data_IF_819928560547
#
_entry.id   IF_819928560547
#
_cell.length_a   1.000
_cell.length_b   1.000
_cell.length_c   1.000
_cell.angle_alpha   90.00
_cell.angle_beta   90.00
_cell.angle_gamma   90.00
#
_symmetry.space_group_name_H-M   'P 1'
#
loop_
_entity.id
_entity.type
_entity.pdbx_description
1 polymer ?
#
# COMPACT_ATOMS: atom_id res chain seq x y z
N UNK A 1 8.83 -9.23 20.91
CA UNK A 1 9.44 -9.57 20.04
C UNK A 1 10.68 -10.16 19.86
N UNK A 2 11.06 -11.70 19.96
CA UNK A 2 12.53 -12.17 19.92
C UNK A 2 13.45 -11.54 18.34
N UNK A 3 14.57 -11.00 18.98
CA UNK A 3 15.38 -10.22 17.67
C UNK A 3 15.30 -11.19 16.66
N UNK A 4 15.42 -13.17 16.65
CA UNK A 4 15.77 -13.82 15.71
C UNK A 4 14.31 -13.89 15.08
N UNK A 5 13.50 -13.69 15.52
CA UNK A 5 11.83 -13.45 14.93
C UNK A 5 11.76 -12.27 14.03
N UNK A 6 12.26 -11.18 14.37
CA UNK A 6 12.03 -10.15 13.20
C UNK A 6 13.18 -10.23 12.45
N UNK A 7 14.78 -10.72 12.91
CA UNK A 7 15.20 -10.97 11.88
C UNK A 7 14.92 -11.94 10.13
N UNK A 8 14.23 -13.29 11.05
CA UNK A 8 13.28 -14.30 10.08
C UNK A 8 12.29 -13.18 8.87
N UNK A 9 12.11 -12.56 9.92
CA UNK A 9 10.75 -11.87 8.88
C UNK A 9 10.99 -10.70 8.16
N UNK A 10 12.34 -9.91 8.55
CA UNK A 10 12.59 -8.87 7.64
C UNK A 10 13.52 -9.76 6.63
N UNK A 11 14.57 -10.92 6.58
CA UNK A 11 14.98 -11.36 5.74
C UNK A 11 13.88 -12.24 4.53
N UNK A 12 12.57 -12.36 5.12
CA UNK A 12 11.95 -13.40 4.62
C UNK A 12 11.22 -12.57 3.63
N UNK A 13 10.82 -11.01 3.84
CA UNK A 13 9.90 -10.66 3.23
C UNK A 13 10.68 -9.72 1.79
N UNK A 14 11.99 -9.45 1.93
CA UNK A 14 13.26 -9.31 1.32
C UNK A 14 13.26 -10.07 0.38
N UNK A 15 13.22 -11.54 0.37
CA UNK A 15 13.48 -12.68 -0.66
C UNK A 15 11.99 -12.93 -0.98
N UNK A 16 11.11 -12.62 -0.70
CA UNK A 16 9.73 -12.90 -1.02
C UNK A 16 9.21 -11.62 -2.16
N UNK A 17 9.84 -10.17 -1.90
CA UNK A 17 9.69 -9.41 -2.56
C UNK A 17 10.62 -9.46 -4.08
N UNK A 18 11.78 -9.96 -3.63
CA UNK A 18 12.67 -10.01 -4.66
C UNK A 18 12.12 -11.55 -5.83
N UNK A 19 12.07 -12.69 -5.46
CA UNK A 19 11.69 -14.18 -5.67
C UNK A 19 10.36 -14.54 -6.16
N UNK A 20 9.51 -14.18 -5.43
CA UNK A 20 8.33 -15.10 -5.08
C UNK A 20 8.29 -15.52 -3.91
N UNK A 21 6.75 -15.61 -3.22
CA UNK A 21 6.88 -16.70 -1.81
C UNK A 21 7.23 -17.86 -2.08
N UNK A 22 6.39 -18.67 -3.58
CA UNK A 22 6.69 -19.79 -3.76
C UNK A 22 8.25 -20.43 -3.95
N UNK A 23 9.26 -19.47 -4.40
CA UNK A 23 10.40 -20.05 -5.31
C UNK A 23 11.24 -19.87 -3.70
N UNK A 24 10.83 -19.29 -2.59
CA UNK A 24 11.87 -19.26 -1.33
C UNK A 24 10.90 -19.91 -0.73
N UNK A 25 12.65 -21.11 -0.29
CA UNK A 25 12.34 -22.32 0.32
C UNK A 25 12.78 -21.84 1.81
N UNK A 26 11.65 -22.69 3.08
CA UNK A 26 12.86 -22.33 4.45
C UNK A 26 13.89 -22.49 4.47
N UNK A 27 14.42 -23.43 3.40
CA UNK A 27 16.25 -23.38 3.37
C UNK A 27 16.79 -22.17 2.66
N UNK A 28 16.19 -21.91 2.07
CA UNK A 28 16.83 -20.25 1.80
C UNK A 28 17.17 -19.15 2.85
N UNK A 29 16.25 -19.32 3.56
CA UNK A 29 15.88 -18.02 4.59
C UNK A 29 16.59 -18.47 5.52
N UNK A 30 16.90 -20.30 5.80
CA UNK A 30 17.82 -20.73 6.81
C UNK A 30 19.24 -20.19 6.78
N UNK A 31 19.76 -20.31 5.28
CA UNK A 31 20.69 -20.28 4.69
C UNK A 31 21.52 -18.56 5.08
N UNK A 32 20.84 -17.79 4.44
CA UNK A 32 20.36 -16.21 4.74
C UNK A 32 20.72 -15.57 6.38
N UNK A 33 20.57 -16.63 7.54
CA UNK A 33 20.70 -16.33 8.31
C UNK A 33 21.64 -16.91 9.88
N UNK A 34 22.06 -18.65 8.78
CA UNK A 34 23.25 -18.87 9.47
C UNK A 34 22.01 -19.67 10.46
N UNK A 35 21.07 -20.45 10.09
CA UNK A 35 20.36 -21.18 11.47
C UNK A 35 19.74 -22.57 11.26
N UNK A 36 19.93 -23.00 12.43
CA UNK A 36 19.46 -24.29 11.82
C UNK A 36 17.59 -24.26 11.02
N UNK A 37 17.11 -25.29 10.70
CA UNK A 37 15.74 -25.58 9.89
C UNK A 37 15.10 -25.82 11.65
N UNK A 38 15.78 -26.78 12.64
CA UNK A 38 15.27 -26.88 14.00
C UNK A 38 14.39 -25.65 14.80
N UNK A 39 15.25 -24.63 14.16
CA UNK A 39 15.55 -23.58 15.48
C UNK A 39 14.53 -22.16 14.55
N UNK A 40 14.00 -22.84 13.16
CA UNK A 40 13.30 -21.65 12.53
C UNK A 40 12.12 -22.45 12.75
N UNK A 41 11.43 -24.12 12.83
CA UNK A 41 10.62 -24.38 13.18
C UNK A 41 10.07 -24.23 14.79
N UNK A 42 10.95 -24.08 15.67
CA UNK A 42 10.38 -23.22 17.03
C UNK A 42 9.89 -22.28 16.99
N UNK A 43 9.79 -21.24 15.89
CA UNK A 43 9.28 -19.69 15.72
C UNK A 43 8.16 -19.95 14.84
N UNK A 44 8.01 -20.80 13.59
CA UNK A 44 7.39 -20.37 12.76
C UNK A 44 6.82 -21.92 11.93
N UNK A 45 5.88 -23.00 13.23
CA UNK A 45 5.41 -24.01 13.00
C UNK A 45 5.36 -24.30 11.05
N UNK A 46 4.48 -23.37 10.61
CA UNK A 46 4.58 -23.69 9.03
C UNK A 46 4.92 -22.61 8.23
N UNK A 47 4.96 -22.73 7.39
CA UNK A 47 5.55 -21.32 6.12
C UNK A 47 4.53 -20.47 6.24
N UNK A 48 3.14 -20.61 5.74
CA UNK A 48 1.96 -20.05 6.25
C UNK A 48 1.93 -18.81 7.44
N UNK A 49 2.43 -19.55 8.45
CA UNK A 49 2.53 -18.71 9.65
C UNK A 49 3.77 -17.35 9.49
N UNK A 50 5.16 -17.60 8.80
CA UNK A 50 5.47 -16.65 8.32
C UNK A 50 4.99 -16.07 6.85
N UNK A 51 4.10 -16.39 6.19
CA UNK A 51 3.88 -15.57 5.20
C UNK A 51 2.89 -14.23 6.04
N UNK A 52 1.84 -14.52 6.65
CA UNK A 52 1.17 -14.25 7.10
C UNK A 52 2.12 -12.67 8.43
N UNK A 53 2.72 -13.16 8.94
CA UNK A 53 3.73 -12.23 9.68
C UNK A 53 4.56 -11.21 9.25
N UNK A 54 5.10 -11.65 7.78
CA UNK A 54 5.44 -11.05 6.78
C UNK A 54 4.77 -9.78 6.11
N UNK A 55 3.09 -10.34 5.92
CA UNK A 55 2.54 -9.32 5.64
C UNK A 55 1.74 -8.80 6.54
N UNK A 56 2.13 -8.97 7.76
CA UNK A 56 1.74 -8.22 8.92
C UNK A 56 3.18 -7.08 9.76
N UNK A 57 4.08 -7.38 9.32
CA UNK A 57 5.32 -6.61 8.98
C UNK A 57 5.45 -5.90 8.00
N UNK A 58 5.39 -5.62 6.97
CA UNK A 58 4.90 -4.95 5.81
C UNK A 58 3.93 -4.06 6.08
N UNK A 59 2.99 -4.37 6.47
CA UNK A 59 1.74 -3.18 6.39
C UNK A 59 2.02 -2.63 7.41
N UNK A 60 2.50 -2.80 8.70
CA UNK A 60 2.90 -2.10 9.75
C UNK A 60 4.28 -0.91 9.26
N UNK A 61 5.14 -1.56 8.57
CA UNK A 61 6.09 -0.19 8.15
C UNK A 61 5.46 0.65 7.44
N UNK A 62 4.48 -0.25 6.47
CA UNK A 62 3.91 1.10 5.60
C UNK A 62 2.93 2.22 6.49
N UNK A 63 2.20 1.90 7.77
CA UNK A 63 1.65 2.42 8.35
C UNK A 63 2.43 3.38 9.42
N UNK A 64 3.56 3.15 9.83
CA UNK A 64 4.58 3.88 10.65
C UNK A 64 5.49 5.38 9.61
N UNK A 65 5.47 4.52 8.39
CA UNK A 65 5.77 5.15 7.39
C UNK A 65 4.91 6.53 6.63
N UNK A 66 3.92 6.38 6.37
CA UNK A 66 2.79 7.17 5.89
C UNK A 66 2.32 8.21 7.63
N UNK A 67 2.51 7.79 8.71
CA UNK A 67 2.23 8.55 9.50
C UNK A 67 3.46 9.17 10.05
N UNK A 68 4.84 8.78 9.55
CA UNK A 68 5.83 9.81 9.77
C UNK A 68 5.60 10.91 8.53
N UNK A 69 5.28 10.59 7.49
CA UNK A 69 5.48 11.62 6.26
C UNK A 69 4.28 12.39 5.99
N UNK A 70 2.76 12.42 7.09
CA UNK A 70 1.66 13.04 6.97
C UNK A 70 2.00 13.95 8.53
N UNK A 71 3.01 14.04 9.05
CA UNK A 71 2.91 14.39 10.48
C UNK A 71 3.13 15.83 9.65
N UNK A 72 2.69 16.97 10.58
CA UNK A 72 2.42 18.56 10.18
C UNK A 72 2.01 18.50 8.64
N UNK A 73 1.55 17.56 7.67
CA UNK A 73 1.09 18.41 6.65
C UNK A 73 -0.74 18.69 6.80
N UNK A 74 -0.85 19.28 6.02
CA UNK A 74 -2.30 19.73 4.90
C UNK A 74 -2.57 18.40 4.63
N UNK A 75 -3.90 18.67 4.25
CA UNK A 75 -4.30 17.28 3.32
C UNK A 75 -4.18 17.22 2.07
N UNK A 76 -3.60 18.13 1.14
CA UNK A 76 -3.78 18.11 0.27
C UNK A 76 -1.98 17.50 -0.02
N UNK A 77 -0.81 18.35 1.17
CA UNK A 77 0.47 17.99 0.77
C UNK A 77 0.48 16.37 0.69
N UNK A 78 -0.41 15.76 2.09
CA UNK A 78 -0.62 14.21 2.23
C UNK A 78 -1.35 13.95 0.80
N UNK A 79 -1.74 14.23 0.33
CA UNK A 79 -2.19 13.30 -0.62
C UNK A 79 -0.89 13.21 -1.77
N UNK A 80 -0.50 13.96 -1.90
CA UNK A 80 0.83 14.66 -3.10
C UNK A 80 1.98 13.59 -2.68
N UNK A 81 1.97 13.21 -1.42
CA UNK A 81 2.93 12.60 -1.29
C UNK A 81 2.56 11.16 -1.36
N UNK A 82 1.21 10.94 -1.04
CA UNK A 82 1.16 9.54 -1.52
C UNK A 82 1.15 9.12 -3.04
N UNK A 83 0.56 10.43 -3.88
CA UNK A 83 0.79 9.99 -5.03
C UNK A 83 1.88 9.49 -5.54
N UNK A 84 2.99 10.58 -5.32
CA UNK A 84 4.47 10.32 -5.42
C UNK A 84 4.98 9.18 -5.47
N UNK A 85 4.26 8.37 -4.10
CA UNK A 85 4.75 7.38 -3.21
C UNK A 85 4.29 5.75 -4.22
N UNK A 86 2.97 6.50 -4.67
CA UNK A 86 2.37 5.45 -6.22
C UNK A 86 3.01 5.65 -6.87
N UNK A 87 3.33 6.47 -7.44
CA UNK A 87 4.12 6.94 -8.68
C UNK A 87 5.10 5.84 -9.12
N UNK A 88 6.26 6.37 -7.77
CA UNK A 88 7.51 5.48 -7.78
C UNK A 88 7.36 3.93 -7.93
N UNK A 89 6.29 3.60 -6.85
CA UNK A 89 6.23 2.09 -6.15
C UNK A 89 5.32 1.39 -7.49
N UNK A 90 5.19 2.31 -8.10
CA UNK A 90 3.66 1.33 -9.01
C UNK A 90 4.77 0.11 -10.43
N UNK A 91 5.84 0.51 -10.41
CA UNK A 91 6.80 -0.80 -11.68
C UNK A 91 6.74 -1.37 -10.83
N UNK A 92 7.52 -1.54 -9.31
CA UNK A 92 8.74 -2.42 -8.44
C UNK A 92 7.72 -2.71 -7.43
N UNK A 93 5.98 -2.72 -7.26
CA UNK A 93 5.16 -4.35 -7.01
C UNK A 93 5.45 -5.49 -7.31
N UNK A 94 5.91 -6.05 -6.87
CA UNK A 94 6.40 -7.88 -6.94
C UNK A 94 4.87 -8.60 -7.81
N UNK A 95 4.46 -8.45 -8.55
CA UNK A 95 3.58 -9.65 -9.20
C UNK A 95 3.72 -10.77 -8.90
N UNK A 96 4.45 -11.15 -8.97
CA UNK A 96 5.16 -12.42 -8.45
C UNK A 96 4.61 -13.08 -7.49
N UNK A 97 4.78 -12.28 -6.05
CA UNK A 97 4.41 -11.98 -4.91
C UNK A 97 2.98 -11.72 -4.44
N UNK A 98 2.04 -11.16 -5.16
CA UNK A 98 1.20 -10.54 -5.00
C UNK A 98 0.11 -12.36 -5.71
N UNK A 99 0.63 -12.40 -7.11
CA UNK A 99 -0.04 -13.83 -7.40
C UNK A 99 0.44 -14.96 -6.55
N UNK A 100 1.43 -15.10 -5.95
CA UNK A 100 1.61 -16.17 -5.22
C UNK A 100 0.67 -16.51 -3.74
N UNK A 101 1.16 -14.82 -3.60
CA UNK A 101 -0.43 -14.68 -1.81
C UNK A 101 -1.72 -15.47 -2.59
N UNK A 102 -2.48 -14.57 -3.75
CA UNK A 102 -3.99 -14.77 -4.09
C UNK A 102 -4.08 -16.46 -4.55
N UNK A 103 -2.81 -16.97 -5.23
CA UNK A 103 -3.08 -18.52 -6.00
C UNK A 103 -2.82 -19.62 -4.80
N UNK A 104 -2.11 -19.58 -4.22
CA UNK A 104 -1.49 -20.55 -3.07
C UNK A 104 -1.88 -20.34 -2.04
N UNK A 105 -2.14 -18.70 -0.89
CA UNK A 105 -2.51 -18.44 0.20
C UNK A 105 -3.68 -17.12 0.81
N UNK A 106 -4.56 -17.90 -0.65
CA UNK A 106 -5.54 -17.10 -0.11
C UNK A 106 -6.46 -16.80 0.71
N UNK A 107 -6.54 -17.78 2.08
CA UNK A 107 -7.04 -17.02 3.18
C UNK A 107 -6.29 -16.20 3.87
N UNK A 108 -5.08 -15.99 3.81
CA UNK A 108 -4.05 -15.37 4.18
C UNK A 108 -4.26 -13.57 3.41
N UNK A 109 -3.98 -14.16 2.06
CA UNK A 109 -4.26 -13.09 0.96
C UNK A 109 -5.75 -11.95 1.38
N UNK A 110 -6.08 -12.64 1.30
CA UNK A 110 -8.09 -12.05 1.48
C UNK A 110 -7.86 -11.18 3.03
N UNK A 111 -7.70 -11.56 4.28
CA UNK A 111 -7.34 -11.37 5.79
C UNK A 111 -6.67 -10.03 5.57
N UNK A 112 -5.44 -9.96 5.20
CA UNK A 112 -4.61 -8.97 4.24
C UNK A 112 -5.16 -7.62 3.57
N UNK A 113 -5.89 -8.47 2.70
CA UNK A 113 -6.78 -7.28 1.85
C UNK A 113 -7.55 -6.73 2.33
N UNK A 114 -8.55 -7.38 3.14
CA UNK A 114 -9.78 -6.51 4.21
C UNK A 114 -9.27 -5.72 4.75
N UNK A 115 -8.08 -6.08 5.78
CA UNK A 115 -7.57 -5.08 6.54
C UNK A 115 -6.69 -4.13 6.28
N UNK A 116 -6.29 -4.02 5.19
CA UNK A 116 -5.64 -3.04 4.31
C UNK A 116 -6.58 -1.95 3.73
N UNK A 117 -7.98 -2.63 3.01
CA UNK A 117 -9.04 -1.90 2.60
C UNK A 117 -9.53 -0.82 3.89
N UNK A 118 -9.60 -1.64 5.01
CA UNK A 118 -10.20 -0.74 6.29
C UNK A 118 -9.13 0.31 6.46
N UNK A 119 -8.06 0.11 6.75
CA UNK A 119 -6.58 1.11 7.25
C UNK A 119 -7.08 2.47 5.71
N UNK A 120 -6.97 1.92 4.71
CA UNK A 120 -7.14 2.96 3.31
C UNK A 120 -8.21 3.59 3.90
N UNK A 121 -9.55 3.40 4.44
CA UNK A 121 -10.84 3.54 4.14
C UNK A 121 -10.72 4.73 5.21
N UNK A 122 -10.50 4.28 6.70
CA UNK A 122 -9.98 5.42 7.82
C UNK A 122 -9.11 6.39 7.26
N UNK A 123 -7.71 6.32 6.90
CA UNK A 123 -7.20 6.83 6.36
C UNK A 123 -7.25 8.32 5.63
N UNK A 124 -7.78 7.80 4.57
CA UNK A 124 -8.69 8.95 3.19
C UNK A 124 -10.32 9.50 4.05
N UNK A 125 -10.60 8.88 5.31
CA UNK A 125 -12.09 9.75 6.04
C UNK A 125 -10.99 10.90 6.73
N UNK A 126 -9.93 10.74 7.35
CA UNK A 126 -8.95 11.09 8.12
C UNK A 126 -8.91 12.42 7.21
N UNK A 127 -8.46 12.35 6.24
CA UNK A 127 -7.92 13.21 5.08
C UNK A 127 -9.01 14.31 5.03
N UNK A 128 -9.89 13.88 4.33
CA UNK A 128 -11.55 14.46 3.86
C UNK A 128 -11.52 15.18 5.10
N UNK A 129 -12.21 14.69 6.12
CA UNK A 129 -12.52 15.48 7.36
C UNK A 129 -11.50 16.76 7.80
N UNK A 130 -9.77 16.58 7.42
CA UNK A 130 -9.12 17.50 7.69
C UNK A 130 -8.81 18.52 6.52
N UNK A 131 -9.12 18.07 5.57
CA UNK A 131 -9.15 18.73 4.13
C UNK A 131 -10.70 19.67 3.79
N UNK A 132 -12.12 19.22 4.54
CA UNK A 132 -12.79 19.85 4.71
C UNK A 132 -12.30 21.61 5.59
N UNK A 133 -12.13 21.22 6.89
CA UNK A 133 -11.50 22.02 7.92
C UNK A 133 -10.46 22.81 7.27
N UNK A 134 -9.80 22.49 6.65
CA UNK A 134 -8.73 23.78 6.22
C UNK A 134 -9.23 24.55 4.97
N UNK A 135 -10.35 24.19 4.52
CA UNK A 135 -11.03 24.82 3.75
C UNK A 135 -10.88 24.28 1.91
N UNK A 136 -10.24 23.06 1.61
CA UNK A 136 -9.41 22.51 0.77
C UNK A 136 -10.51 21.99 -0.06
N UNK A 137 -11.33 21.22 0.46
CA UNK A 137 -12.44 20.24 0.40
C UNK A 137 -13.76 20.58 -0.03
N UNK A 138 -14.50 20.24 -0.62
CA UNK A 138 -15.87 20.64 -0.74
C UNK A 138 -16.37 20.57 0.86
N UNK A 139 -17.38 21.03 1.14
CA UNK A 139 -18.19 20.81 2.17
C UNK A 139 -19.48 19.88 1.96
N UNK A 140 -19.97 20.05 0.75
CA UNK A 140 -21.20 18.63 0.83
C UNK A 140 -20.74 17.28 0.78
N UNK A 141 -19.79 16.78 0.87
CA UNK A 141 -19.24 15.65 0.59
C UNK A 141 -19.75 14.68 1.82
N UNK A 142 -20.72 13.51 1.35
CA UNK A 142 -20.56 12.39 2.02
C UNK A 142 -19.08 11.41 2.46
N UNK A 143 -18.57 12.06 3.58
CA UNK A 143 -17.31 11.06 3.97
C UNK A 143 -17.18 10.29 4.18
N UNK A 144 -18.49 9.43 4.43
CA UNK A 144 -18.39 7.83 4.41
C UNK A 144 -18.53 7.35 3.23
N UNK A 145 -19.63 7.41 2.50
CA UNK A 145 -19.90 6.85 1.76
C UNK A 145 -18.93 7.05 0.79
N UNK A 146 -17.95 8.32 0.48
CA UNK A 146 -16.63 8.68 -0.56
C UNK A 146 -15.61 7.76 -0.14
N UNK A 147 -15.13 7.64 1.38
CA UNK A 147 -14.14 6.83 1.64
C UNK A 147 -14.29 5.72 1.12
N UNK A 148 -15.69 4.62 1.41
CA UNK A 148 -16.36 3.58 1.03
C UNK A 148 -16.11 3.34 -1.17
N UNK A 149 -16.36 3.87 -1.23
CA UNK A 149 -16.09 4.28 -2.60
C UNK A 149 -14.88 4.08 -3.31
N UNK A 150 -13.90 5.20 -2.90
CA UNK A 150 -12.66 5.27 -2.52
C UNK A 150 -11.89 3.88 -2.89
N UNK A 151 -12.19 3.00 -1.35
CA UNK A 151 -11.24 1.74 -1.06
C UNK A 151 -11.50 0.75 -2.11
N UNK A 152 -13.02 0.68 -2.40
CA UNK A 152 -13.29 -0.15 -3.25
C UNK A 152 -12.41 0.20 -5.13
N UNK A 153 -12.86 1.42 -4.98
CA UNK A 153 -11.86 2.05 -6.65
C UNK A 153 -10.49 1.75 -6.88
N UNK A 154 -9.58 1.25 -5.28
CA UNK A 154 -8.07 1.25 -5.66
C UNK A 154 -8.13 -0.52 -5.89
N UNK A 155 -9.18 -1.32 -5.56
CA UNK A 155 -9.08 -2.58 -5.91
C UNK A 155 -9.30 -2.90 -7.53
N UNK A 156 -10.41 -2.08 -7.59
CA UNK A 156 -10.56 -2.16 -9.44
C UNK A 156 -9.85 -1.13 -10.42
N UNK A 157 -8.80 -0.46 -9.62
CA UNK A 157 -8.00 0.30 -10.27
C UNK A 157 -6.59 -0.88 -10.65
N UNK A 158 -6.28 -1.58 -9.41
CA UNK A 158 -5.44 -2.47 -9.23
C UNK A 158 -5.72 -3.60 -10.43
N UNK A 159 -6.99 -4.28 -10.53
CA UNK A 159 -7.55 -5.24 -11.40
C UNK A 159 -7.36 -4.74 -12.83
N UNK A 160 -7.25 -3.90 -12.83
CA UNK A 160 -7.48 -2.84 -13.95
C UNK A 160 -6.21 -3.01 -14.55
N UNK A 161 -5.21 -2.49 -14.00
CA UNK A 161 -3.69 -2.61 -14.45
C UNK A 161 -3.27 -3.92 -14.46
N UNK A 162 -3.52 -5.15 -14.10
CA UNK A 162 -3.27 -6.40 -14.62
C UNK A 162 -3.96 -6.89 -15.70
N UNK A 163 -5.22 -6.67 -15.61
CA UNK A 163 -6.00 -7.14 -17.13
C UNK A 163 -5.69 -6.24 -18.16
N UNK A 164 -4.75 -5.01 -18.48
CA UNK A 164 -4.93 -4.05 -19.46
C UNK A 164 -3.59 -3.75 -19.71
N UNK A 165 -2.62 -4.28 -19.80
CA UNK A 165 -1.25 -4.04 -19.88
C UNK A 165 -0.98 -3.40 -21.22
N UNK A 166 -1.58 -3.83 -22.08
CA UNK A 166 -1.27 -3.67 -23.50
C UNK A 166 -1.75 -1.99 -24.03
N UNK A 167 -3.35 -2.39 -23.69
CA UNK A 167 -3.71 -1.05 -23.79
C UNK A 167 -3.71 0.19 -23.39
N UNK A 168 -3.21 0.30 -21.52
CA UNK A 168 -3.48 1.14 -21.20
C UNK A 168 -2.13 0.60 -19.97
N UNK A 169 -1.01 1.51 -20.26
CA UNK A 169 -0.31 1.76 -19.16
C UNK A 169 -0.45 2.03 -18.03
N UNK A 170 0.37 1.17 -16.72
CA UNK A 170 -0.19 1.42 -15.50
C UNK A 170 -0.07 2.68 -14.95
N UNK A 171 1.27 3.27 -15.37
CA UNK A 171 0.65 4.85 -15.10
C UNK A 171 0.26 5.70 -15.53
N UNK A 172 -1.07 5.56 -16.90
CA UNK A 172 -1.84 6.26 -17.54
C UNK A 172 -2.93 5.73 -16.60
N UNK A 173 -3.05 4.20 -15.96
CA UNK A 173 -4.39 3.91 -15.29
C UNK A 173 -4.46 5.20 -14.04
N UNK A 174 -3.40 4.80 -13.13
CA UNK A 174 -3.28 5.27 -11.63
C UNK A 174 -3.37 7.33 -11.90
N UNK A 175 -2.95 7.44 -13.04
CA UNK A 175 -2.72 9.51 -13.03
C UNK A 175 -4.40 9.53 -13.29
N UNK A 176 -4.86 8.81 -14.12
CA UNK A 176 -6.61 8.60 -14.22
C UNK A 176 -7.54 8.76 -13.38
N UNK A 177 -6.83 7.54 -12.34
CA UNK A 177 -7.53 7.23 -10.95
C UNK A 177 -7.67 8.63 -10.15
N UNK A 178 -6.23 8.93 -9.56
CA UNK A 178 -5.70 9.96 -8.79
C UNK A 178 -6.11 11.03 -9.23
N UNK A 179 -6.42 12.07 -10.75
CA UNK A 179 -7.39 12.75 -11.23
C UNK A 179 -8.67 12.90 -10.99
N UNK A 180 -9.41 12.01 -10.54
CA UNK A 180 -10.72 11.87 -11.00
C UNK A 180 -10.56 11.74 -9.48
N UNK A 181 -10.30 10.85 -8.39
CA UNK A 181 -10.34 11.10 -6.87
C UNK A 181 -10.78 12.59 -6.46
N UNK A 182 -9.35 13.50 -6.74
CA UNK A 182 -8.84 15.30 -6.65
C UNK A 182 -10.34 15.67 -7.44
N UNK A 183 -10.06 15.31 -8.04
CA UNK A 183 -11.47 16.74 -8.84
C UNK A 183 -12.96 16.02 -8.04
N UNK A 184 -12.98 15.26 -7.70
CA UNK A 184 -14.50 14.64 -6.88
C UNK A 184 -14.59 15.18 -5.60
N UNK A 185 -13.24 15.51 -5.02
CA UNK A 185 -13.11 16.10 -3.33
C UNK A 185 -12.76 17.48 -3.10
N UNK A 186 -11.96 17.67 -4.09
CA UNK A 186 -11.34 19.09 -4.19
C UNK A 186 -12.57 20.31 -4.60
N UNK A 187 -12.23 21.30 -3.66
CA UNK A 187 -12.44 23.02 -4.26
C UNK A 187 -12.15 24.12 -5.14
N UNK A 188 -12.10 24.76 -5.72
CA UNK A 188 -10.89 25.56 -6.30
C UNK A 188 -10.26 26.27 -6.00
N UNK A 189 -10.16 26.59 -4.39
CA UNK A 189 -8.79 26.52 -3.91
C UNK A 189 -7.69 26.03 -3.57
N UNK A 190 -8.28 24.30 -3.39
CA UNK A 190 -7.93 22.82 -3.09
C UNK A 190 -7.44 22.87 -4.69
N UNK A 191 -8.02 22.60 -5.55
CA UNK A 191 -7.40 23.13 -7.23
C UNK A 191 -5.96 23.71 -7.23
N UNK A 192 -6.42 24.90 -6.81
CA UNK A 192 -5.80 26.15 -7.29
C UNK A 192 -4.12 25.76 -6.49
N UNK A 193 -3.80 25.42 -4.82
CA UNK A 193 -3.41 25.13 -4.22
C UNK A 193 -2.47 23.67 -4.74
N UNK A 194 -2.77 22.52 -5.59
CA UNK A 194 -2.45 21.53 -6.20
C UNK A 194 -1.89 22.25 -7.65
N UNK A 195 -2.10 22.75 -8.40
CA UNK A 195 -1.76 23.93 -9.31
C UNK A 195 -0.14 24.39 -9.00
N UNK A 196 -0.35 24.89 -7.72
CA UNK A 196 1.08 25.93 -7.37
C UNK A 196 2.14 25.10 -6.72
N UNK A 197 1.53 24.16 -6.41
CA UNK A 197 2.52 23.02 -5.74
C UNK A 197 3.47 22.06 -7.13
N UNK A 198 2.18 21.93 -8.29
CA UNK A 198 2.92 21.11 -9.14
C UNK A 198 3.81 21.79 -10.08
N UNK A 199 3.39 23.15 -10.18
CA UNK A 199 4.50 24.25 -10.80
C UNK A 199 5.69 24.27 -10.22
N UNK A 200 6.09 24.10 -8.90
CA UNK A 200 7.24 24.42 -7.89
C UNK A 200 7.88 23.25 -7.86
N UNK A 201 7.87 22.17 -8.98
CA UNK A 201 8.69 20.75 -8.88
C UNK A 201 8.78 20.46 -10.39
N UNK A 202 8.77 21.55 -11.16
CA UNK A 202 9.34 21.14 -12.56
C UNK A 202 10.39 22.66 -12.66
N UNK A 203 11.08 23.08 -11.42
CA UNK A 203 12.26 23.41 -11.78
C UNK A 203 13.53 23.08 -11.02
#
# INVERSE_FOLDING_TARGET
MDTLQENIISVSSRLFEQFGIRSVSIDNVCKELLISKKTFYTLFPQKEDLVDSVLTFQNKNNCDKFSKLFKNKNSIDSLILIIKEIKRNIESVSQTMFFDLEKYYPRIFEKHMLKNNEEIRLGFEINLRQGIAEGYYREDLDIELISLFHSLQIKNTFELMQQSPKKFPKKRIIEFFLDLMIHMIANEKGLQYLRDQSISETF
#
